data_IF_425988031248
#
_entry.id   IF_425988031248
#
_cell.length_a   1.000
_cell.length_b   1.000
_cell.length_c   1.000
_cell.angle_alpha   90.00
_cell.angle_beta   90.00
_cell.angle_gamma   90.00
#
_symmetry.space_group_name_H-M   'P 1'
#
loop_
_entity.id
_entity.type
_entity.pdbx_description
1 polymer ?
#
# COMPACT_ATOMS: atom_id res chain seq x y z
N UNK A 1 -10.75 2.49 22.04
CA UNK A 1 -11.81 1.69 20.92
C UNK A 1 -11.04 2.08 19.14
N UNK A 2 -11.03 1.43 18.33
CA UNK A 2 -10.69 1.24 16.79
C UNK A 2 -11.81 2.15 16.17
N UNK A 3 -11.31 3.42 15.48
CA UNK A 3 -12.47 3.85 14.66
C UNK A 3 -11.97 3.34 12.87
N UNK A 4 -12.75 4.07 12.26
CA UNK A 4 -12.71 3.50 11.30
C UNK A 4 -12.82 4.67 9.93
N UNK A 5 -11.57 4.05 9.22
CA UNK A 5 -11.13 5.08 7.57
C UNK A 5 -11.71 4.48 6.63
N UNK A 6 -12.67 5.09 5.80
CA UNK A 6 -13.22 4.23 4.60
C UNK A 6 -12.75 5.30 3.39
N UNK A 7 -11.94 4.68 2.44
CA UNK A 7 -11.31 5.26 1.21
C UNK A 7 -12.64 5.32 0.16
N UNK A 8 -13.00 6.04 -0.38
CA UNK A 8 -13.72 6.36 -2.01
C UNK A 8 -13.42 6.80 -2.96
N UNK A 9 -13.57 6.16 -4.02
CA UNK A 9 -13.43 6.19 -5.02
C UNK A 9 -13.72 7.49 -5.91
N UNK A 10 -14.89 7.02 -6.88
CA UNK A 10 -15.35 7.84 -7.70
C UNK A 10 -16.76 7.73 -7.76
N UNK A 11 -17.76 9.09 -7.73
CA UNK A 11 -18.79 8.56 -8.03
C UNK A 11 -19.63 8.22 -9.36
N UNK A 12 -19.68 7.25 -9.07
CA UNK A 12 -19.94 6.12 -9.97
C UNK A 12 -21.45 5.58 -10.18
N UNK A 13 -22.17 5.44 -11.43
CA UNK A 13 -23.86 5.89 -11.16
C UNK A 13 -23.33 4.68 -12.78
N UNK A 14 -23.81 3.21 -12.55
CA UNK A 14 -24.33 2.38 -13.49
C UNK A 14 -25.36 3.05 -14.41
N UNK A 15 -26.30 3.60 -14.71
CA UNK A 15 -27.24 4.08 -15.16
C UNK A 15 -26.24 5.44 -16.37
N UNK A 16 -25.40 5.44 -15.85
CA UNK A 16 -24.68 6.65 -16.76
C UNK A 16 -23.38 6.48 -17.03
N UNK A 17 -23.27 4.93 -17.65
CA UNK A 17 -22.37 4.18 -18.68
C UNK A 17 -21.64 5.30 -19.67
N UNK A 18 -20.41 6.04 -19.12
CA UNK A 18 -19.99 7.12 -20.35
C UNK A 18 -18.63 5.66 -20.67
N UNK A 19 -18.92 6.01 -22.22
CA UNK A 19 -18.19 4.94 -23.27
C UNK A 19 -16.75 5.83 -23.32
N UNK A 20 -15.63 5.08 -22.81
CA UNK A 20 -14.16 5.75 -22.77
C UNK A 20 -13.42 4.52 -24.14
N UNK A 21 -12.71 5.20 -24.67
CA UNK A 21 -11.85 4.63 -26.13
C UNK A 21 -10.40 5.02 -25.93
N UNK A 22 -9.70 3.82 -26.54
CA UNK A 22 -8.57 3.95 -26.48
C UNK A 22 -8.16 3.81 -28.38
N UNK A 23 -8.22 5.15 -29.14
CA UNK A 23 -8.61 5.08 -30.26
C UNK A 23 -9.96 4.16 -30.48
N UNK A 24 -10.07 3.32 -31.45
CA UNK A 24 -11.58 2.78 -31.52
C UNK A 24 -11.62 1.42 -30.51
N UNK A 25 -10.94 1.13 -29.60
CA UNK A 25 -10.75 0.07 -28.60
C UNK A 25 -11.67 1.00 -27.68
N UNK A 26 -12.69 -0.14 -27.24
CA UNK A 26 -13.36 0.37 -25.70
C UNK A 26 -12.38 -0.10 -25.21
N UNK A 27 -13.01 0.53 -23.86
CA UNK A 27 -11.67 0.21 -22.19
C UNK A 27 -12.27 1.28 -21.37
N UNK A 28 -11.95 0.55 -20.08
CA UNK A 28 -12.89 1.43 -18.89
C UNK A 28 -12.23 2.38 -18.63
N UNK A 29 -13.00 3.20 -18.22
CA UNK A 29 -12.31 5.21 -18.02
C UNK A 29 -11.82 4.95 -17.01
N UNK A 30 -10.50 6.13 -17.14
CA UNK A 30 -9.71 6.45 -16.11
C UNK A 30 -10.55 7.62 -15.29
N UNK A 31 -10.06 7.47 -14.07
CA UNK A 31 -10.74 8.66 -12.86
C UNK A 31 -11.02 9.69 -13.36
N UNK A 32 -10.60 10.19 -14.00
CA UNK A 32 -10.24 11.70 -14.61
C UNK A 32 -12.38 11.99 -15.15
N UNK A 33 -12.57 10.53 -15.93
CA UNK A 33 -13.60 11.20 -16.46
C UNK A 33 -15.07 11.61 -15.07
N UNK A 34 -14.86 11.26 -14.08
CA UNK A 34 -16.12 10.43 -12.96
C UNK A 34 -14.98 12.06 -11.83
N UNK A 35 -16.01 12.49 -11.07
CA UNK A 35 -15.83 12.73 -9.71
C UNK A 35 -15.34 12.22 -8.67
N UNK A 36 -14.61 12.88 -8.11
CA UNK A 36 -13.99 12.06 -6.75
C UNK A 36 -14.84 12.31 -5.42
N UNK A 37 -15.10 11.41 -4.21
CA UNK A 37 -15.33 10.82 -3.94
C UNK A 37 -15.15 10.99 -2.26
N UNK A 38 -15.26 12.23 -1.41
CA UNK A 38 -14.62 12.36 -0.10
C UNK A 38 -14.48 11.14 0.60
N UNK A 39 -13.33 10.68 1.10
CA UNK A 39 -13.23 9.58 2.13
C UNK A 39 -13.43 9.81 3.40
N UNK A 40 -14.08 9.07 4.64
CA UNK A 40 -15.09 9.37 5.53
C UNK A 40 -14.23 8.73 6.59
N UNK A 41 -14.17 9.34 7.96
CA UNK A 41 -13.63 8.60 9.00
C UNK A 41 -15.12 8.72 10.27
N UNK A 42 -15.32 7.63 10.90
CA UNK A 42 -15.93 7.07 11.33
C UNK A 42 -15.57 6.37 13.37
N UNK A 43 -15.75 7.66 13.94
CA UNK A 43 -15.44 7.24 15.44
C UNK A 43 -16.48 6.32 16.09
N UNK A 44 -15.62 5.42 16.47
CA UNK A 44 -16.22 4.00 17.37
C UNK A 44 -17.41 4.77 18.97
N UNK A 45 -18.17 4.48 18.90
CA UNK A 45 -18.84 5.13 20.17
C UNK A 45 -18.65 3.78 20.95
N UNK A 46 -17.98 3.11 21.28
CA UNK A 46 -17.64 2.06 22.24
C UNK A 46 -18.89 1.00 22.36
N UNK A 47 -20.20 1.72 22.01
CA UNK A 47 -21.42 0.18 22.02
C UNK A 47 -21.97 0.00 20.63
N UNK A 48 -20.75 -0.47 19.63
CA UNK A 48 -21.01 -1.28 18.62
C UNK A 48 -21.86 -0.35 17.22
N UNK A 49 -21.77 1.51 17.76
CA UNK A 49 -22.01 1.96 16.41
C UNK A 49 -21.18 2.89 16.26
N UNK A 50 -20.80 3.65 15.28
CA UNK A 50 -20.08 4.50 15.00
C UNK A 50 -20.50 6.13 14.60
N UNK A 51 -19.99 6.78 14.82
CA UNK A 51 -20.22 8.18 14.14
C UNK A 51 -19.60 8.69 13.31
N UNK A 52 -19.82 9.42 11.83
CA UNK A 52 -19.14 10.08 11.06
C UNK A 52 -18.73 11.81 11.67
N UNK A 53 -17.11 11.61 11.56
CA UNK A 53 -16.48 12.63 12.07
C UNK A 53 -15.47 13.31 11.20
N UNK A 54 -15.82 12.82 9.65
CA UNK A 54 -14.82 13.14 8.68
C UNK A 54 -14.75 15.07 8.77
N UNK A 55 -15.64 15.48 8.78
CA UNK A 55 -15.98 17.42 8.49
C UNK A 55 -15.29 17.84 9.53
N UNK A 56 -15.50 17.09 10.96
CA UNK A 56 -15.45 17.95 12.33
C UNK A 56 -13.85 17.59 12.70
N UNK A 57 -13.20 16.13 12.43
CA UNK A 57 -11.50 15.35 12.37
C UNK A 57 -11.08 16.71 11.20
N UNK A 58 -11.31 17.43 10.43
CA UNK A 58 -10.46 18.15 9.34
C UNK A 58 -10.17 16.89 8.18
N UNK A 59 -10.47 15.56 7.96
CA UNK A 59 -10.01 15.05 6.99
C UNK A 59 -10.88 14.93 5.67
N UNK A 60 -11.77 15.67 5.57
CA UNK A 60 -12.96 16.22 4.47
C UNK A 60 -11.78 16.42 3.21
N UNK A 61 -11.81 15.93 2.05
CA UNK A 61 -11.35 16.31 0.87
C UNK A 61 -12.11 15.77 -0.60
N UNK A 62 -12.94 17.04 -0.84
CA UNK A 62 -14.25 16.51 -1.78
C UNK A 62 -13.87 15.92 -3.13
N UNK A 63 -12.74 16.24 -3.47
CA UNK A 63 -12.21 15.49 -4.94
C UNK A 63 -11.52 14.15 -4.50
N UNK A 64 -11.21 13.69 -3.43
CA UNK A 64 -10.01 12.80 -3.21
C UNK A 64 -10.90 11.68 -4.40
N UNK A 65 -9.75 10.90 -4.28
CA UNK A 65 -9.93 9.46 -5.20
C UNK A 65 -8.96 8.06 -4.50
N UNK A 66 -9.28 8.11 -3.04
CA UNK A 66 -8.60 7.02 -2.50
C UNK A 66 -9.09 5.93 -2.68
N UNK A 67 -7.43 4.81 -2.50
CA UNK A 67 -7.98 3.29 -3.48
C UNK A 67 -7.27 2.91 -1.62
N UNK A 68 -5.78 3.44 -1.24
CA UNK A 68 -5.06 2.44 -0.37
C UNK A 68 -5.04 3.47 0.73
N UNK A 69 -5.11 3.35 1.86
CA UNK A 69 -4.54 3.88 3.33
C UNK A 69 -4.19 2.98 4.51
N UNK A 70 -3.24 3.75 5.05
CA UNK A 70 -2.82 3.13 6.41
C UNK A 70 -2.27 3.90 7.20
N UNK A 71 -2.11 3.56 8.37
CA UNK A 71 -2.48 4.45 9.51
C UNK A 71 -1.35 4.40 10.91
N UNK A 72 -0.08 5.21 10.21
CA UNK A 72 1.29 5.22 10.83
C UNK A 72 1.03 6.13 12.14
N UNK A 73 1.98 6.30 13.08
CA UNK A 73 2.67 7.07 13.50
C UNK A 73 3.95 7.56 12.91
N UNK A 74 3.56 8.66 12.04
CA UNK A 74 5.01 9.14 10.72
C UNK A 74 6.02 9.58 11.20
N UNK A 75 5.72 10.20 12.85
CA UNK A 75 6.73 11.60 13.57
C UNK A 75 6.79 11.27 14.94
N UNK A 76 6.68 10.05 15.02
CA UNK A 76 6.85 9.57 16.75
C UNK A 76 6.32 10.70 17.54
N UNK A 77 5.37 11.16 17.54
CA UNK A 77 4.50 11.76 18.66
C UNK A 77 3.55 10.94 19.31
N UNK A 78 3.00 9.68 19.17
CA UNK A 78 2.33 8.63 19.96
C UNK A 78 1.18 8.98 19.05
N UNK A 79 0.51 9.70 17.99
CA UNK A 79 -0.77 9.52 17.93
C UNK A 79 -0.51 9.02 16.55
N UNK A 80 -1.43 8.06 16.26
CA UNK A 80 -1.66 7.47 14.50
C UNK A 80 -2.23 8.70 13.37
N UNK A 81 -1.02 8.96 11.94
CA UNK A 81 -1.75 9.78 11.31
C UNK A 81 -2.33 8.79 10.35
N UNK A 82 -2.77 9.29 8.93
CA UNK A 82 -3.48 8.56 8.02
C UNK A 82 -3.03 9.37 6.59
N UNK A 83 -2.32 8.36 6.06
CA UNK A 83 -1.58 8.46 4.49
C UNK A 83 -3.08 7.87 3.72
N UNK A 84 -3.22 8.14 2.91
CA UNK A 84 -3.90 7.63 1.46
C UNK A 84 -3.19 8.00 0.34
N UNK A 85 -3.20 7.19 -0.35
CA UNK A 85 -3.12 6.89 -1.79
C UNK A 85 -4.08 7.00 -2.60
N UNK A 86 -3.77 8.47 -3.43
CA UNK A 86 -4.76 8.24 -4.79
C UNK A 86 -4.83 8.52 -5.97
N UNK A 87 -5.71 8.05 -6.39
CA UNK A 87 -5.49 7.64 -7.96
C UNK A 87 -5.65 9.21 -9.28
N UNK A 88 -4.57 9.49 -9.58
CA UNK A 88 -4.31 10.39 -10.23
C UNK A 88 -4.68 11.81 -9.41
N UNK A 89 -4.54 11.90 -8.12
CA UNK A 89 -4.57 12.99 -7.30
C UNK A 89 -3.80 12.97 -6.33
N UNK A 90 -2.92 14.48 -5.86
CA UNK A 90 -1.60 14.50 -4.56
C UNK A 90 -2.32 13.26 -3.70
N UNK A 91 -1.59 12.49 -3.20
CA UNK A 91 -2.19 11.57 -1.94
C UNK A 91 -1.83 12.38 -0.92
N UNK A 92 -2.27 12.22 0.19
CA UNK A 92 -3.02 12.73 1.42
C UNK A 92 -2.57 12.40 2.91
N UNK A 93 -1.50 13.29 3.60
CA UNK A 93 -1.05 12.98 5.12
C UNK A 93 -1.73 14.17 6.08
N UNK A 94 -3.05 13.26 6.65
CA UNK A 94 -3.35 13.98 7.86
C UNK A 94 -2.24 13.70 9.10
N UNK A 95 -2.08 14.67 9.60
CA UNK A 95 -1.22 14.50 10.66
C UNK A 95 -2.03 15.04 12.04
N UNK A 96 -2.04 13.84 13.11
CA UNK A 96 -2.86 13.74 13.77
C UNK A 96 -2.36 14.78 14.99
N UNK A 97 -3.38 15.93 15.02
CA UNK A 97 -2.97 16.88 16.38
C UNK A 97 -3.38 16.71 18.27
N UNK A 98 -3.98 14.79 18.20
CA UNK A 98 -3.53 14.78 19.80
C UNK A 98 -4.95 14.87 20.21
N UNK A 99 -5.93 15.67 19.94
CA UNK A 99 -7.25 16.27 20.09
C UNK A 99 -8.49 15.65 19.56
N UNK A 100 -8.46 14.63 18.45
CA UNK A 100 -9.47 14.34 17.56
C UNK A 100 -9.49 15.05 16.55
N UNK A 101 -8.52 15.76 15.81
CA UNK A 101 -8.70 16.65 14.15
C UNK A 101 -7.02 16.41 13.79
N UNK A 102 -7.27 16.28 12.49
CA UNK A 102 -5.74 16.43 11.63
C UNK A 102 -5.66 17.24 11.08
N UNK A 103 -4.63 17.81 10.23
CA UNK A 103 -4.35 18.36 9.38
C UNK A 103 -3.65 18.49 8.35
N UNK A 104 -3.96 18.52 7.07
CA UNK A 104 -3.40 17.75 5.69
C UNK A 104 -2.51 18.36 5.49
N UNK A 105 -0.71 17.67 5.53
CA UNK A 105 0.41 18.10 5.17
C UNK A 105 1.03 17.22 4.45
N UNK A 106 0.45 16.61 3.39
CA UNK A 106 1.56 15.51 2.66
C UNK A 106 2.43 16.49 1.52
N UNK A 107 1.80 17.12 0.49
CA UNK A 107 2.70 18.47 0.30
C UNK A 107 3.52 18.72 0.81
N UNK A 108 3.33 19.86 1.98
CA UNK A 108 4.44 20.09 2.61
C UNK A 108 5.65 19.31 3.64
N UNK A 109 4.90 17.71 3.71
CA UNK A 109 5.99 16.57 4.19
C UNK A 109 6.48 15.89 3.08
N UNK A 110 6.57 15.85 1.39
CA UNK A 110 6.97 15.60 0.39
C UNK A 110 6.45 14.66 -0.07
N UNK A 111 5.54 13.93 0.36
CA UNK A 111 4.87 12.78 0.38
C UNK A 111 3.75 12.22 -0.43
N UNK A 112 3.23 14.11 -0.96
CA UNK A 112 1.75 14.28 -1.65
C UNK A 112 2.22 13.65 -3.76
N UNK A 113 3.21 13.92 -3.74
CA UNK A 113 3.33 13.52 -5.17
C UNK A 113 5.41 13.00 -5.47
N UNK A 114 5.52 12.19 -6.48
CA UNK A 114 6.56 11.64 -7.17
C UNK A 114 7.85 12.74 -6.82
N UNK A 115 8.79 12.59 -7.10
CA UNK A 115 10.48 12.83 -7.42
C UNK A 115 9.91 14.59 -8.45
N UNK A 116 9.47 14.41 -9.52
CA UNK A 116 8.84 15.01 -10.29
C UNK A 116 7.85 15.88 -10.05
N UNK A 117 7.20 15.70 -9.08
CA UNK A 117 6.35 16.40 -8.79
C UNK A 117 4.91 16.39 -9.24
N UNK A 118 4.72 15.22 -9.81
CA UNK A 118 3.66 14.43 -10.53
C UNK A 118 2.67 13.59 -9.55
N UNK A 119 1.24 13.72 -9.61
CA UNK A 119 0.28 12.97 -8.46
C UNK A 119 0.21 11.64 -9.67
N UNK A 120 0.61 10.85 -8.77
CA UNK A 120 0.54 9.45 -9.37
C UNK A 120 -0.97 8.77 -10.14
N UNK A 121 -1.02 7.40 -10.56
CA UNK A 121 -1.92 6.72 -10.10
C UNK A 121 -1.64 5.83 -9.07
N UNK A 122 -1.92 6.13 -7.78
CA UNK A 122 -1.46 5.24 -6.25
C UNK A 122 -2.60 5.08 -6.30
N UNK A 123 -2.28 3.71 -5.71
CA UNK A 123 -3.57 2.77 -5.36
C UNK A 123 -3.35 1.91 -4.51
N UNK A 124 -2.10 1.06 -4.46
CA UNK A 124 -1.55 0.42 -2.73
C UNK A 124 -0.79 1.24 -2.27
N UNK A 125 -1.05 0.90 -0.50
CA UNK A 125 0.39 1.63 0.35
C UNK A 125 0.70 0.49 1.33
N UNK A 126 2.26 0.58 1.87
CA UNK A 126 2.57 0.11 2.99
C UNK A 126 3.36 0.86 4.02
N UNK A 127 3.87 0.58 5.09
CA UNK A 127 4.77 1.33 6.07
C UNK A 127 5.83 0.35 6.53
N UNK A 128 7.17 0.65 6.75
CA UNK A 128 7.86 -0.10 7.20
C UNK A 128 9.23 0.58 7.37
N UNK A 129 10.02 0.09 7.96
CA UNK A 129 11.48 0.81 8.48
C UNK A 129 12.28 0.12 7.56
N UNK A 130 12.38 0.64 6.11
CA UNK A 130 13.15 -0.41 5.07
C UNK A 130 14.88 -0.56 5.69
N UNK A 131 15.52 0.51 6.12
CA UNK A 131 16.87 0.98 5.74
C UNK A 131 17.44 0.29 7.59
N UNK A 132 16.19 0.43 8.66
CA UNK A 132 16.73 0.29 9.79
C UNK A 132 17.24 1.40 10.60
N UNK A 133 16.26 2.41 10.61
CA UNK A 133 17.06 4.21 10.54
C UNK A 133 16.17 4.02 12.02
N UNK A 134 15.21 3.35 12.16
CA UNK A 134 13.93 3.83 13.07
C UNK A 134 12.62 4.21 12.49
N UNK A 135 12.75 5.08 11.66
CA UNK A 135 11.84 5.33 11.16
C UNK A 135 10.67 5.02 10.25
N UNK A 136 9.53 5.03 9.95
CA UNK A 136 8.35 5.00 9.84
C UNK A 136 8.15 5.39 7.51
N UNK A 137 8.80 4.23 6.97
CA UNK A 137 8.72 4.82 5.39
C UNK A 137 7.25 4.61 4.87
N UNK A 138 7.15 5.23 3.53
CA UNK A 138 5.76 4.67 2.84
C UNK A 138 6.60 3.82 1.49
N UNK A 139 6.21 2.95 0.95
CA UNK A 139 5.81 2.35 -0.50
C UNK A 139 4.65 2.70 -0.66
N UNK A 140 4.33 2.94 -1.73
CA UNK A 140 2.96 3.37 -2.65
C UNK A 140 3.18 2.55 -4.08
N UNK A 141 2.22 1.76 -4.46
CA UNK A 141 2.10 0.97 -6.07
C UNK A 141 1.60 2.26 -6.72
N UNK A 142 1.56 2.27 -7.96
CA UNK A 142 1.09 3.41 -9.12
C UNK A 142 0.62 2.73 -10.18
N UNK A 143 0.17 3.08 -11.73
CA UNK A 143 -0.20 2.61 -12.27
C UNK A 143 0.76 2.24 -13.53
N UNK A 144 0.51 1.75 -14.44
CA UNK A 144 1.22 1.54 -15.69
C UNK A 144 2.51 2.40 -16.19
N UNK A 145 3.37 2.45 -16.59
CA UNK A 145 4.31 3.59 -17.04
C UNK A 145 4.59 4.45 -15.97
N UNK A 146 4.45 4.46 -14.17
CA UNK A 146 4.67 5.03 -13.32
C UNK A 146 5.33 4.02 -12.41
N UNK A 147 6.93 4.70 -12.25
CA UNK A 147 7.74 4.07 -11.10
C UNK A 147 6.50 3.69 -9.91
N UNK A 148 6.77 2.90 -9.17
CA UNK A 148 6.08 2.66 -7.17
C UNK A 148 6.73 3.83 -6.80
N UNK A 149 6.75 4.44 -5.64
CA UNK A 149 7.42 5.18 -5.03
C UNK A 149 7.91 5.17 -3.45
N UNK A 150 8.95 5.30 -3.09
CA UNK A 150 9.60 4.73 -2.00
C UNK A 150 10.26 6.24 -1.08
N UNK A 151 8.90 6.79 -0.56
CA UNK A 151 9.23 7.73 0.39
C UNK A 151 9.70 7.36 1.46
N UNK A 152 11.45 7.91 1.89
CA UNK A 152 11.91 7.86 2.70
C UNK A 152 11.83 9.21 3.99
N UNK A 153 11.40 8.78 4.81
CA UNK A 153 11.19 9.64 5.75
C UNK A 153 12.38 9.99 7.16
N UNK A 154 12.66 11.40 7.26
CA UNK A 154 13.68 11.86 8.27
C UNK A 154 13.67 11.86 9.66
N UNK A 155 12.58 11.19 9.81
CA UNK A 155 12.79 10.89 11.46
C UNK A 155 11.74 12.05 11.74
N UNK A 156 11.26 12.71 11.14
CA UNK A 156 10.24 13.93 11.47
C UNK A 156 9.00 13.65 10.68
N UNK A 157 8.77 12.72 10.27
CA UNK A 157 7.47 12.46 9.24
C UNK A 157 7.93 13.69 7.79
N UNK A 158 8.74 14.08 7.49
CA UNK A 158 8.72 14.50 6.05
C UNK A 158 9.94 13.62 5.10
N UNK A 159 9.55 13.44 4.31
CA UNK A 159 9.88 12.27 2.97
C UNK A 159 10.44 12.71 1.85
N UNK A 160 11.61 11.80 1.84
CA UNK A 160 12.11 11.81 0.37
C UNK A 160 11.90 11.01 -0.71
N UNK A 161 11.52 11.44 -2.08
CA UNK A 161 11.39 9.94 -3.19
C UNK A 161 12.99 9.47 -3.28
N UNK A 162 12.79 8.15 -2.75
CA UNK A 162 14.49 7.96 -2.93
C UNK A 162 14.32 6.59 -4.17
N UNK A 163 13.16 6.56 -4.71
CA UNK A 163 12.52 5.66 -5.27
C UNK A 163 13.83 4.88 -7.01
N UNK A 164 14.40 6.29 -7.29
CA UNK A 164 15.25 6.02 -8.34
C UNK A 164 16.64 5.68 -8.07
N UNK A 165 16.92 5.83 -6.16
CA UNK A 165 18.39 5.90 -5.85
C UNK A 165 18.32 4.37 -5.52
N UNK A 166 17.36 3.52 -5.05
CA UNK A 166 17.83 2.64 -4.27
C UNK A 166 17.12 1.27 -5.37
N UNK A 167 16.72 1.70 -6.47
CA UNK A 167 16.64 0.59 -7.96
C UNK A 167 15.19 -0.09 -7.72
N UNK A 168 14.84 0.54 -7.18
CA UNK A 168 12.95 0.59 -7.22
C UNK A 168 12.40 1.19 -8.87
N UNK A 169 12.92 1.51 -9.20
CA UNK A 169 12.22 2.90 -10.48
C UNK A 169 11.89 2.03 -11.75
N UNK A 170 12.77 1.52 -11.96
CA UNK A 170 13.11 0.70 -13.71
C UNK A 170 11.81 -0.95 -13.38
N UNK A 171 11.74 -1.59 -12.49
CA UNK A 171 11.69 -2.87 -12.58
C UNK A 171 10.34 -2.89 -12.24
N UNK A 172 9.79 -1.26 -11.60
CA UNK A 172 8.13 -0.95 -11.17
C UNK A 172 7.76 -0.23 -12.58
N UNK A 173 8.42 0.27 -13.11
CA UNK A 173 7.62 1.31 -14.03
C UNK A 173 6.63 0.72 -15.13
N UNK A 174 7.21 -0.47 -15.68
CA UNK A 174 5.89 -0.80 -16.55
C UNK A 174 4.55 -1.72 -16.40
N UNK A 175 5.15 -2.53 -15.18
CA UNK A 175 3.79 -3.00 -14.49
C UNK A 175 2.54 -2.38 -13.82
N UNK A 176 1.17 -2.77 -13.98
CA UNK A 176 0.08 -2.07 -12.84
C UNK A 176 0.36 -2.62 -11.89
N UNK A 177 0.63 -2.23 -10.52
CA UNK A 177 0.63 -2.43 -9.29
C UNK A 177 -0.41 -1.93 -8.15
N UNK A 178 -1.17 -2.98 -7.11
CA UNK A 178 -1.90 -2.94 -6.25
C UNK A 178 -1.98 -3.52 -5.13
N UNK A 179 -1.92 -4.56 -4.50
CA UNK A 179 -1.31 -5.01 -3.00
C UNK A 179 -0.21 -5.01 -3.07
N UNK A 180 0.35 -4.75 -2.42
CA UNK A 180 2.19 -4.50 -1.77
C UNK A 180 2.28 -4.55 -0.16
N UNK A 181 2.93 -5.31 0.51
CA UNK A 181 4.00 -5.26 1.73
C UNK A 181 5.07 -5.05 1.87
N UNK A 182 5.54 -4.58 2.92
CA UNK A 182 6.94 -4.66 3.49
C UNK A 182 6.73 -6.04 4.02
N UNK A 183 7.96 -6.83 3.75
CA UNK A 183 8.14 -8.45 4.26
C UNK A 183 9.38 -8.94 4.60
N UNK A 184 9.74 -9.19 5.76
CA UNK A 184 11.24 -9.73 5.44
C UNK A 184 11.21 -11.48 5.17
N UNK A 185 11.10 -11.88 3.97
CA UNK A 185 10.54 -12.64 3.34
C UNK A 185 11.93 -14.24 3.25
N UNK A 186 12.87 -13.54 3.88
CA UNK A 186 14.16 -14.47 3.81
C UNK A 186 14.61 -14.55 5.46
N UNK A 187 13.83 -13.62 6.28
CA UNK A 187 14.50 -13.94 7.84
C UNK A 187 15.93 -13.00 7.96
N UNK A 188 16.34 -12.24 7.03
CA UNK A 188 17.79 -11.35 7.40
C UNK A 188 17.63 -9.74 8.26
N UNK A 189 16.26 -9.80 8.52
CA UNK A 189 16.49 -8.33 9.27
C UNK A 189 16.68 -7.13 8.46
N UNK A 190 16.07 -7.28 7.22
CA UNK A 190 15.75 -6.86 6.69
C UNK A 190 14.26 -6.63 5.68
N UNK A 191 13.85 -5.51 5.72
CA UNK A 191 12.43 -5.45 4.88
C UNK A 191 12.39 -5.36 3.71
N UNK A 192 11.67 -6.61 2.70
CA UNK A 192 11.80 -6.69 1.34
C UNK A 192 10.61 -5.99 0.82
N UNK A 193 10.11 -6.22 -0.06
CA UNK A 193 9.00 -5.63 -0.40
C UNK A 193 8.34 -6.91 -1.68
N UNK A 194 7.15 -6.89 -1.82
CA UNK A 194 6.26 -7.98 -2.62
C UNK A 194 4.93 -7.00 -3.14
N UNK A 195 4.95 -6.69 -4.38
CA UNK A 195 4.23 -6.45 -5.29
C UNK A 195 3.40 -7.39 -6.21
N UNK A 196 1.75 -7.12 -5.55
CA UNK A 196 0.76 -7.81 -6.93
C UNK A 196 0.37 -7.52 -7.89
N UNK A 197 0.57 -7.05 -8.88
CA UNK A 197 0.28 -6.92 -10.25
C UNK A 197 -0.52 -7.28 -10.61
N UNK A 198 -1.17 -6.27 -11.89
CA UNK A 198 -2.39 -6.87 -12.87
C UNK A 198 -3.15 -5.84 -13.18
N UNK A 199 -3.19 -5.43 -14.31
CA UNK A 199 -3.74 -4.70 -15.49
C UNK A 199 -5.56 -4.40 -14.97
N UNK A 200 -5.79 -3.43 -15.22
CA UNK A 200 -7.12 -3.07 -15.31
C UNK A 200 -7.98 -3.55 -16.45
N UNK A 201 -7.31 -3.30 -17.81
CA UNK A 201 -8.00 -4.01 -19.17
C UNK A 201 -7.55 -5.45 -19.23
N UNK A 202 -8.53 -5.64 -19.46
CA UNK A 202 -8.77 -7.11 -19.71
C UNK A 202 -7.94 -7.12 -21.64
N UNK A 203 -7.79 -6.42 -22.35
CA UNK A 203 -8.07 -5.96 -23.98
C UNK A 203 -6.38 -5.09 -23.92
N UNK A 204 -5.69 -4.71 -22.72
CA UNK A 204 -4.38 -4.18 -22.86
C UNK A 204 -3.31 -4.48 -24.02
N UNK A 205 -3.53 -5.86 -24.22
CA UNK A 205 -2.21 -6.23 -25.65
C UNK A 205 -2.85 -5.50 -26.69
N UNK A 206 -3.74 -5.29 -26.77
CA UNK A 206 -4.23 -4.31 -28.18
C UNK A 206 -4.63 -2.97 -27.92
N UNK A 207 -3.99 -2.49 -27.30
CA UNK A 207 -3.03 -1.17 -27.08
C UNK A 207 -1.77 -1.38 -27.12
N UNK A 208 -1.13 -2.00 -26.34
CA UNK A 208 0.42 -2.07 -26.42
C UNK A 208 0.47 -4.04 -25.93
N UNK A 209 1.15 -4.13 -27.15
CA UNK A 209 1.64 -6.03 -27.02
C UNK A 209 2.54 -6.03 -25.51
N UNK A 210 3.19 -5.63 -25.32
CA UNK A 210 4.19 -5.73 -24.48
C UNK A 210 4.00 -5.52 -22.90
N UNK A 211 2.09 -5.20 -22.88
CA UNK A 211 1.41 -5.36 -22.28
C UNK A 211 0.14 -6.63 -21.58
N UNK A 212 0.11 -7.21 -20.73
CA UNK A 212 -0.83 -8.46 -20.33
C UNK A 212 -1.53 -7.95 -19.28
N UNK A 213 -2.65 -8.57 -19.20
CA UNK A 213 -4.13 -8.30 -18.36
C UNK A 213 -3.53 -8.89 -16.88
N UNK A 214 -3.09 -10.12 -16.85
CA UNK A 214 -2.25 -11.06 -15.97
C UNK A 214 -0.84 -10.87 -16.44
N UNK A 215 -0.47 -10.13 -14.70
CA UNK A 215 1.23 -9.77 -14.67
C UNK A 215 1.91 -10.35 -13.29
N UNK A 216 2.98 -10.99 -13.63
CA UNK A 216 3.65 -11.26 -12.71
C UNK A 216 3.71 -10.63 -11.18
N UNK A 217 4.08 -11.35 -9.95
CA UNK A 217 4.48 -11.07 -8.65
C UNK A 217 5.78 -10.34 -8.76
N UNK A 218 5.79 -9.55 -8.18
CA UNK A 218 7.18 -8.92 -8.24
C UNK A 218 7.52 -8.83 -6.41
N UNK A 219 8.65 -9.23 -6.16
CA UNK A 219 9.67 -9.44 -4.94
C UNK A 219 10.90 -8.71 -5.26
N UNK A 220 11.36 -8.04 -4.31
CA UNK A 220 12.41 -7.23 -4.49
C UNK A 220 13.18 -7.26 -2.88
N UNK A 221 13.94 -8.06 -3.08
CA UNK A 221 15.20 -8.29 -1.97
C UNK A 221 16.00 -6.83 -1.41
N UNK A 222 15.55 -6.48 -0.30
CA UNK A 222 16.65 -5.64 0.33
C UNK A 222 17.62 -5.83 0.90
N UNK A 223 19.21 -5.04 0.69
CA UNK A 223 20.12 -5.40 1.12
C UNK A 223 20.79 -3.98 1.52
N UNK A 224 20.84 -3.76 2.91
CA UNK A 224 21.08 -2.54 3.17
C UNK A 224 20.68 -1.17 2.92
N UNK A 225 19.29 -1.11 2.49
CA UNK A 225 18.40 -0.09 2.32
C UNK A 225 18.65 0.16 0.70
N UNK A 226 19.22 -0.98 -0.50
CA UNK A 226 18.95 -1.07 -1.52
C UNK A 226 18.31 -2.17 -2.18
N UNK A 227 17.62 -2.22 -3.17
CA UNK A 227 16.43 -3.49 -3.72
C UNK A 227 17.17 -3.84 -5.02
N UNK A 228 16.87 -5.25 -4.83
CA UNK A 228 17.01 -5.95 -6.64
C UNK A 228 16.09 -6.94 -6.57
N UNK A 229 15.65 -6.51 -7.97
CA UNK A 229 14.54 -7.56 -8.02
C UNK A 229 15.11 -9.17 -8.15
N UNK A 230 13.94 -10.17 -7.26
CA UNK A 230 14.16 -11.72 -7.30
C UNK A 230 12.86 -12.03 -8.50
N UNK A 231 13.78 -12.96 -8.90
CA UNK A 231 13.44 -13.62 -10.00
C UNK A 231 12.37 -14.71 -9.63
N UNK A 232 11.01 -14.88 -10.10
CA UNK A 232 10.56 -15.65 -9.33
C UNK A 232 10.06 -16.88 -10.35
N UNK A 233 11.05 -17.68 -10.30
CA UNK A 233 11.07 -18.89 -11.42
C UNK A 233 9.74 -19.62 -11.08
N UNK A 234 8.78 -19.69 -12.73
CA UNK A 234 7.40 -21.26 -12.78
C UNK A 234 6.69 -20.53 -11.83
N UNK A 235 6.56 -19.16 -11.27
CA UNK A 235 5.40 -18.60 -10.89
C UNK A 235 4.37 -18.25 -11.97
N UNK A 236 3.10 -18.38 -11.72
CA UNK A 236 1.99 -17.86 -12.56
C UNK A 236 1.56 -16.17 -12.82
N UNK A 237 1.54 -15.93 -13.93
CA UNK A 237 0.78 -14.70 -13.27
C UNK A 237 -0.75 -14.04 -13.49
N UNK A 238 -0.85 -13.14 -12.55
CA UNK A 238 -2.08 -12.86 -11.81
C UNK A 238 -2.69 -11.41 -11.93
N UNK A 239 -3.91 -11.25 -11.64
CA UNK A 239 -4.83 -10.00 -11.77
C UNK A 239 -4.84 -9.75 -10.52
N UNK A 240 -3.74 -9.70 -9.67
CA UNK A 240 -4.16 -8.84 -8.12
C UNK A 240 -4.64 -7.69 -7.95
N UNK A 241 -5.14 -7.58 -6.88
CA UNK A 241 -6.35 -6.30 -6.20
C UNK A 241 -5.61 -5.76 -4.67
N UNK A 242 -5.29 -7.21 -4.20
CA UNK A 242 -4.88 -6.96 -2.57
C UNK A 242 -4.46 -8.32 -2.68
N UNK A 243 -3.34 -8.03 -1.83
CA UNK A 243 -2.24 -8.76 -1.20
C UNK A 243 -1.85 -8.64 0.72
N UNK A 244 -1.78 -9.82 1.20
CA UNK A 244 -1.26 -9.90 2.55
C UNK A 244 -0.20 -10.58 2.71
N UNK A 245 0.34 -10.61 3.84
CA UNK A 245 1.38 -11.49 4.61
C UNK A 245 0.96 -11.74 5.75
N UNK A 246 1.34 -13.33 6.04
CA UNK A 246 1.17 -13.49 7.33
C UNK A 246 2.13 -15.69 7.22
N UNK A 247 2.07 -15.91 8.69
CA UNK A 247 2.44 -17.13 8.86
C UNK A 247 1.56 -17.68 9.14
N UNK A 248 1.00 -18.56 7.98
CA UNK A 248 -0.50 -19.59 8.29
C UNK A 248 -0.19 -20.86 8.78
N UNK A 249 0.86 -21.49 8.26
CA UNK A 249 1.02 -22.91 9.22
C UNK A 249 2.18 -22.63 10.27
N UNK A 250 3.03 -21.64 10.78
CA UNK A 250 3.40 -21.51 11.87
C UNK A 250 4.98 -21.94 11.85
N UNK A 251 5.42 -22.28 10.81
CA UNK A 251 6.75 -22.56 10.53
C UNK A 251 7.96 -21.29 11.01
N UNK A 252 7.56 -19.98 10.94
CA UNK A 252 8.13 -18.95 11.07
C UNK A 252 8.67 -18.23 10.08
N UNK A 253 7.96 -18.30 8.57
CA UNK A 253 9.03 -17.85 7.40
C UNK A 253 7.21 -16.58 7.06
N UNK A 254 6.98 -15.94 6.31
CA UNK A 254 5.49 -15.39 5.96
C UNK A 254 5.64 -15.62 5.02
N UNK A 255 3.81 -15.99 4.74
CA UNK A 255 3.36 -16.47 3.47
C UNK A 255 2.78 -15.36 3.15
N UNK A 256 2.37 -15.63 1.39
CA UNK A 256 1.63 -14.85 0.85
C UNK A 256 -0.03 -15.07 0.29
N UNK A 257 -0.98 -14.26 0.77
CA UNK A 257 -2.66 -14.60 0.39
C UNK A 257 -2.72 -13.38 -0.66
N UNK A 258 -3.46 -13.83 -2.14
CA UNK A 258 -3.54 -12.98 -3.08
C UNK A 258 -4.95 -13.15 -3.41
N UNK A 259 -5.15 -11.52 -2.87
CA UNK A 259 -7.03 -11.23 -3.58
C UNK A 259 -7.04 -10.94 -5.16
N UNK A 260 -7.55 -12.09 -6.38
CA UNK A 260 -7.33 -11.34 -7.35
C UNK A 260 -8.56 -11.19 -8.03
N UNK A 261 -8.79 -10.43 -8.84
CA UNK A 261 -9.99 -9.71 -10.02
C UNK A 261 -10.61 -10.64 -10.63
N UNK A 262 -11.76 -11.30 -9.99
CA UNK A 262 -13.02 -12.22 -9.98
C UNK A 262 -12.39 -13.76 -10.34
N UNK A 263 -11.23 -13.58 -9.53
CA UNK A 263 -10.66 -15.29 -9.60
C UNK A 263 -10.46 -15.86 -7.59
N UNK A 264 -10.00 -16.97 -7.40
CA UNK A 264 -10.08 -17.61 -5.90
C UNK A 264 -8.71 -16.95 -5.80
N UNK A 265 -8.76 -16.97 -4.35
CA UNK A 265 -7.85 -16.67 -3.58
C UNK A 265 -6.35 -17.58 -3.87
N UNK A 266 -5.35 -16.75 -3.69
CA UNK A 266 -4.10 -17.51 -3.92
C UNK A 266 -3.51 -17.38 -2.81
N UNK A 267 -3.09 -19.22 -2.34
CA UNK A 267 -2.25 -18.54 -1.11
C UNK A 267 -1.37 -19.81 -1.66
N UNK A 268 -0.13 -18.53 -1.09
CA UNK A 268 1.44 -18.97 -1.44
C UNK A 268 2.34 -19.05 -0.66
N UNK A 269 2.67 -20.59 -0.33
CA UNK A 269 3.69 -20.59 0.85
C UNK A 269 4.87 -20.40 0.33
N UNK A 270 5.62 -19.71 1.73
CA UNK A 270 6.95 -19.69 1.44
C UNK A 270 7.61 -21.11 1.72
N UNK A 271 8.66 -21.55 1.52
CA UNK A 271 9.23 -22.30 1.66
C UNK A 271 11.11 -22.71 2.13
N UNK A 272 10.96 -21.27 2.99
CA UNK A 272 12.43 -20.77 2.97
C UNK A 272 12.98 -21.68 3.80
N UNK A 273 12.35 -21.75 5.14
CA UNK A 273 12.31 -22.55 6.47
C UNK A 273 12.52 -24.01 6.78
N UNK A 274 12.13 -24.65 5.71
CA UNK A 274 11.84 -26.06 5.35
C UNK A 274 12.79 -26.79 4.68
N UNK A 275 13.79 -25.66 4.15
CA UNK A 275 14.64 -26.55 3.57
C UNK A 275 16.05 -26.75 4.08
N UNK A 276 15.97 -26.46 5.33
CA UNK A 276 17.08 -26.80 6.06
C UNK A 276 18.45 -25.55 5.64
N UNK A 277 18.01 -25.00 5.01
CA UNK A 277 19.09 -24.75 4.60
C UNK A 277 20.06 -22.77 4.88
N UNK A 278 18.76 -22.50 5.95
CA UNK A 278 19.02 -21.31 6.68
C UNK A 278 19.87 -21.48 8.52
N UNK A 279 21.16 -22.15 8.32
CA UNK A 279 21.76 -21.90 9.43
C UNK A 279 21.83 -20.43 9.89
N UNK A 280 21.23 -19.69 11.49
CA UNK A 280 21.63 -18.51 11.46
C UNK A 280 20.17 -18.16 11.89
N UNK A 281 19.15 -18.51 10.85
CA UNK A 281 17.92 -17.76 11.23
C UNK A 281 17.19 -17.90 12.66
N UNK A 282 16.24 -16.98 12.94
CA UNK A 282 15.48 -16.91 14.08
C UNK A 282 14.58 -15.89 14.01
N UNK A 283 13.39 -16.87 14.25
CA UNK A 283 11.97 -15.95 14.78
C UNK A 283 11.46 -15.97 15.92
N UNK A 284 10.40 -15.06 16.20
CA UNK A 284 10.06 -14.60 17.36
C UNK A 284 8.59 -14.02 17.64
N UNK A 285 7.62 -15.28 17.72
CA UNK A 285 6.17 -14.69 17.91
C UNK A 285 5.88 -14.55 19.20
N UNK A 286 4.87 -12.59 19.21
CA UNK A 286 5.11 -11.65 20.44
C UNK A 286 3.23 -11.97 20.27
N UNK A 287 2.73 -12.46 21.41
CA UNK A 287 1.20 -12.38 21.51
C UNK A 287 1.18 -11.02 22.90
N UNK A 288 0.59 -10.14 21.87
CA UNK A 288 0.48 -8.83 22.75
C UNK A 288 -1.22 -9.09 23.61
N UNK A 289 -1.03 -8.65 25.03
CA UNK A 289 -2.10 -8.75 25.87
C UNK A 289 -2.39 -7.46 26.30
N UNK A 290 -3.46 -6.52 26.27
CA UNK A 290 -3.97 -5.57 26.83
C UNK A 290 -5.45 -6.26 27.73
N UNK A 291 -5.19 -5.57 28.78
CA UNK A 291 -6.46 -5.70 29.55
C UNK A 291 -7.82 -4.40 29.19
N UNK A 292 -7.01 -3.41 28.17
CA UNK A 292 -8.13 -2.09 27.74
C UNK A 292 -8.70 -2.82 26.94
N UNK A 293 -9.85 -1.86 25.77
CA UNK A 293 -10.33 -2.00 24.83
C UNK A 293 -9.47 -2.22 23.73
N UNK A 294 -8.28 -1.98 23.61
CA UNK A 294 -7.45 -2.63 22.39
C UNK A 294 -6.85 -3.92 23.39
N UNK A 295 -7.23 -5.07 22.85
CA UNK A 295 -7.25 -6.00 23.82
C UNK A 295 -5.86 -6.56 22.88
N UNK A 296 -5.85 -6.34 21.81
CA UNK A 296 -5.09 -7.16 20.56
C UNK A 296 -3.82 -5.78 20.57
N UNK A 297 -3.39 -4.99 21.76
CA UNK A 297 -2.31 -3.90 21.58
C UNK A 297 -1.79 -3.07 20.14
N UNK A 298 -3.14 -2.92 19.42
CA UNK A 298 -2.64 -2.35 17.75
C UNK A 298 -2.17 -1.31 17.95
N UNK A 299 -1.16 -0.85 17.18
CA UNK A 299 -0.35 0.31 17.55
C UNK A 299 0.84 0.13 18.72
N UNK A 300 0.72 -0.96 19.11
CA UNK A 300 2.29 -1.37 19.75
C UNK A 300 3.53 -1.05 19.52
N UNK A 301 4.36 -0.52 19.27
CA UNK A 301 5.53 -0.56 18.80
C UNK A 301 6.16 -1.58 19.83
N UNK A 302 7.42 -2.31 19.39
CA UNK A 302 8.05 -3.29 19.40
C UNK A 302 9.65 -3.57 19.19
N UNK A 303 10.55 -3.23 19.86
CA UNK A 303 12.06 -3.45 19.58
C UNK A 303 12.71 -4.80 20.34
N UNK A 304 13.33 -4.99 19.13
CA UNK A 304 13.83 -6.50 19.59
C UNK A 304 15.63 -6.15 19.20
#
# INVERSE_FOLDING_TARGET
DLDLYLCNYVDYDLSEDIPCYFGQLRIYCGPNEYDGIADQLYQNNGDGSFTDVTKRAGVWVPTARGLGVICPDVNDDGWADIYVANDMNPNTLFINQGNGTFKEEGQLRGCAYNSDGIANGSMGVDVGDYDNDGDMDLWVTNFSLEANCLMANDGGGYFDDLTFDIGLAEPSFVPLAFGTKFIDYDNDGWLDIVVGNGHIWDNVHQIDSSMTYAQPLQLFKNKNGVFTEVVLEGLASYVVRGLMTGDYDNDGDQDLFLCQSNRPLVVLENQLLDKNETKGVAWLTLDLLSNGLNSNGIGTTVKV
#
